data_IF_216691939413
#
_entry.id   IF_216691939413
#
_cell.length_a   1.000
_cell.length_b   1.000
_cell.length_c   1.000
_cell.angle_alpha   90.00
_cell.angle_beta   90.00
_cell.angle_gamma   90.00
#
_symmetry.space_group_name_H-M   'P 1'
#
loop_
_entity.id
_entity.type
_entity.pdbx_description
1 polymer ?
#
# COMPACT_ATOMS: atom_id res chain seq x y z
N UNK A 1 -2.97 0.83 2.71
CA UNK A 1 -2.99 1.48 1.26
C UNK A 1 -4.79 0.66 0.61
N UNK A 2 -5.01 -0.46 0.58
CA UNK A 2 -5.90 -1.10 0.07
C UNK A 2 -7.34 -0.77 0.87
N UNK A 3 -6.99 -1.47 2.35
CA UNK A 3 -7.86 -1.23 3.03
C UNK A 3 -8.28 0.27 3.36
N UNK A 4 -7.49 1.21 3.96
CA UNK A 4 -7.77 2.98 3.52
C UNK A 4 -8.64 3.26 2.25
N UNK A 5 -8.12 2.89 0.96
CA UNK A 5 -9.04 3.11 0.07
C UNK A 5 -10.62 2.49 0.18
N UNK A 6 -10.50 1.07 0.91
CA UNK A 6 -11.97 0.58 0.87
C UNK A 6 -13.02 1.27 2.13
N UNK A 7 -12.08 2.14 2.89
CA UNK A 7 -12.86 2.75 4.29
C UNK A 7 -13.34 3.80 3.67
N UNK A 8 -12.05 4.56 3.10
CA UNK A 8 -12.59 6.00 1.92
C UNK A 8 -14.28 5.96 1.54
N UNK A 9 -14.00 4.64 0.49
CA UNK A 9 -14.71 4.43 -0.47
C UNK A 9 -16.42 3.99 0.61
N UNK A 10 -16.61 3.41 1.66
CA UNK A 10 -17.40 3.66 2.53
C UNK A 10 -18.15 4.63 3.40
N UNK A 11 -17.01 5.22 3.56
CA UNK A 11 -17.34 6.36 4.30
C UNK A 11 -18.15 7.25 3.31
N UNK A 12 -17.74 7.81 2.23
CA UNK A 12 -17.92 8.17 0.99
C UNK A 12 -19.63 7.85 0.43
N UNK A 13 -19.65 6.59 0.30
CA UNK A 13 -20.96 6.00 0.41
C UNK A 13 -21.77 6.31 1.56
N UNK A 14 -22.04 6.29 2.15
CA UNK A 14 -22.18 7.22 3.27
C UNK A 14 -23.00 8.15 4.02
N UNK A 15 -21.95 9.03 3.44
CA UNK A 15 -22.14 10.50 2.54
C UNK A 15 -22.87 11.24 2.40
N UNK A 16 -23.04 9.97 1.20
CA UNK A 16 -23.96 10.38 -0.16
C UNK A 16 -25.37 10.14 0.27
N UNK A 17 -25.42 9.07 0.83
CA UNK A 17 -26.83 8.36 1.79
C UNK A 17 -27.22 9.53 2.29
N UNK A 18 -26.65 9.92 3.16
CA UNK A 18 -27.00 10.64 4.15
C UNK A 18 -27.43 12.62 3.73
N UNK A 19 -27.06 12.90 2.97
CA UNK A 19 -26.93 13.57 1.79
C UNK A 19 -28.38 13.79 1.06
N UNK A 20 -28.48 12.14 0.93
CA UNK A 20 -30.25 12.11 -0.25
C UNK A 20 -31.45 11.67 0.57
N UNK A 21 -30.86 11.28 2.03
CA UNK A 21 -32.07 11.26 2.81
C UNK A 21 -32.36 12.26 3.37
N UNK A 22 -31.42 13.58 3.69
CA UNK A 22 -31.85 15.04 3.67
C UNK A 22 -32.05 15.63 2.61
N UNK A 23 -32.20 15.44 1.90
CA UNK A 23 -32.55 15.93 0.54
C UNK A 23 -34.02 16.06 -0.17
N UNK A 24 -34.60 14.59 0.02
CA UNK A 24 -35.80 13.96 -0.27
C UNK A 24 -36.68 14.05 1.30
N UNK A 25 -35.48 14.08 2.62
CA UNK A 25 -36.96 14.16 3.50
C UNK A 25 -37.91 12.93 4.17
N UNK A 26 -37.55 11.73 3.53
CA UNK A 26 -37.38 10.55 3.64
C UNK A 26 -36.77 10.02 4.84
N UNK A 27 -36.81 10.15 5.84
CA UNK A 27 -36.16 9.61 6.96
C UNK A 27 -36.93 8.11 6.87
N UNK A 28 -36.23 7.11 6.13
CA UNK A 28 -36.34 5.78 6.34
C UNK A 28 -36.19 5.69 7.87
N UNK A 29 -37.01 4.77 8.53
CA UNK A 29 -37.10 4.14 9.97
C UNK A 29 -36.77 4.66 10.99
N UNK A 30 -37.34 4.41 11.89
CA UNK A 30 -37.45 4.17 13.22
C UNK A 30 -36.07 4.63 13.91
N UNK A 31 -35.52 5.86 13.65
CA UNK A 31 -34.21 6.44 14.38
C UNK A 31 -34.19 7.62 15.83
N UNK A 32 -33.41 7.54 16.49
CA UNK A 32 -33.78 8.42 17.41
C UNK A 32 -33.85 9.63 17.16
N UNK A 33 -33.69 10.14 15.76
CA UNK A 33 -33.60 11.62 15.50
C UNK A 33 -35.27 11.75 15.50
N UNK A 34 -36.18 10.62 15.48
CA UNK A 34 -37.60 10.73 15.30
C UNK A 34 -38.13 11.28 16.61
N UNK A 35 -37.62 10.89 18.03
CA UNK A 35 -37.92 11.07 19.06
C UNK A 35 -37.49 12.88 19.65
N UNK A 36 -36.28 13.10 18.89
CA UNK A 36 -35.14 14.43 19.27
C UNK A 36 -36.15 15.01 18.65
N UNK A 37 -37.31 14.83 17.14
CA UNK A 37 -38.14 15.85 16.27
C UNK A 37 -39.24 16.26 17.02
N UNK A 38 -39.76 14.98 18.34
CA UNK A 38 -40.98 15.57 19.34
C UNK A 38 -40.51 16.35 20.41
N UNK A 39 -38.86 16.32 20.86
CA UNK A 39 -38.64 16.85 21.82
C UNK A 39 -37.94 17.99 21.85
N UNK A 40 -37.75 18.48 20.52
CA UNK A 40 -36.86 19.95 20.49
C UNK A 40 -37.09 20.66 19.28
N UNK A 41 -38.30 20.16 18.26
CA UNK A 41 -39.01 20.57 17.02
C UNK A 41 -38.45 20.66 16.16
N UNK A 42 -38.58 20.62 15.03
CA UNK A 42 -38.40 20.09 13.87
C UNK A 42 -37.44 21.16 13.46
N UNK A 43 -36.28 20.62 13.25
CA UNK A 43 -35.22 21.44 12.12
C UNK A 43 -35.79 22.37 11.17
N UNK A 44 -34.93 23.67 11.20
CA UNK A 44 -35.67 24.38 9.89
C UNK A 44 -34.65 24.54 8.65
N UNK A 45 -35.64 24.61 7.22
CA UNK A 45 -35.47 24.59 6.40
C UNK A 45 -33.64 25.05 6.17
N UNK A 46 -33.27 26.43 6.21
CA UNK A 46 -32.37 27.01 6.49
C UNK A 46 -31.02 25.63 7.07
N UNK A 47 -31.42 25.34 8.35
CA UNK A 47 -30.19 25.09 8.70
C UNK A 47 -30.07 23.10 8.09
N UNK A 48 -31.00 22.40 7.75
CA UNK A 48 -31.15 21.72 7.07
C UNK A 48 -30.39 21.30 5.07
N UNK A 49 -30.78 23.16 5.23
CA UNK A 49 -30.13 23.46 3.69
C UNK A 49 -28.56 23.59 3.98
N UNK A 50 -28.02 24.32 5.39
CA UNK A 50 -26.55 24.20 5.26
C UNK A 50 -26.17 22.62 6.03
N UNK A 51 -26.72 22.19 6.06
CA UNK A 51 -26.37 20.52 6.78
C UNK A 51 -26.16 20.24 5.26
N UNK A 52 -26.62 19.86 4.21
CA UNK A 52 -26.85 19.57 3.27
C UNK A 52 -25.41 20.07 2.35
N UNK A 53 -25.38 21.27 2.29
CA UNK A 53 -23.98 22.16 1.66
C UNK A 53 -22.85 21.58 2.00
N UNK A 54 -22.88 21.46 3.66
CA UNK A 54 -21.56 20.81 4.30
C UNK A 54 -21.49 19.74 3.83
N UNK A 55 -22.39 18.41 3.27
CA UNK A 55 -22.22 17.06 2.85
C UNK A 55 -21.76 17.38 1.68
N UNK A 56 -22.13 17.99 0.94
CA UNK A 56 -21.49 18.12 -0.85
C UNK A 56 -20.58 18.61 -0.93
N UNK A 57 -19.66 19.17 0.12
CA UNK A 57 -18.44 19.67 0.26
C UNK A 57 -17.45 18.79 0.27
N UNK A 58 -18.27 17.95 1.11
CA UNK A 58 -17.05 16.78 1.66
C UNK A 58 -17.63 15.09 0.98
N UNK A 59 -18.81 15.09 0.08
CA UNK A 59 -18.85 14.24 -0.69
C UNK A 59 -17.72 14.42 -2.01
N UNK A 60 -17.71 15.65 -2.65
CA UNK A 60 -16.70 16.68 -3.55
C UNK A 60 -14.93 16.09 -3.12
N UNK A 61 -14.89 16.50 -1.37
CA UNK A 61 -13.53 16.27 -1.10
C UNK A 61 -12.80 14.61 -0.84
N UNK A 62 -14.36 13.52 -0.60
CA UNK A 62 -14.10 12.26 -0.92
C UNK A 62 -13.66 11.98 -2.03
N UNK A 63 -15.07 12.15 -3.03
CA UNK A 63 -14.74 12.02 -4.43
C UNK A 63 -12.68 12.28 -4.65
N UNK A 64 -12.69 13.24 -5.06
CA UNK A 64 -11.31 13.30 -5.14
C UNK A 64 -10.30 12.81 -4.49
N UNK A 65 -10.46 12.53 -3.20
CA UNK A 65 -9.53 11.89 -2.36
C UNK A 65 -9.64 10.43 -3.12
N UNK A 66 -10.67 9.80 -3.12
CA UNK A 66 -10.41 8.21 -3.81
C UNK A 66 -10.25 8.35 -5.22
N UNK A 67 -10.12 9.16 -6.04
CA UNK A 67 -9.31 9.46 -7.22
C UNK A 67 -8.07 9.41 -7.09
N UNK A 68 -7.49 10.18 -6.29
CA UNK A 68 -5.86 10.42 -6.35
C UNK A 68 -5.66 9.21 -5.69
N UNK A 69 -6.15 8.43 -4.59
CA UNK A 69 -5.63 7.07 -3.77
C UNK A 69 -5.77 5.75 -4.70
N UNK A 70 -6.66 5.80 -5.85
CA UNK A 70 -6.81 4.67 -6.49
C UNK A 70 -5.77 5.29 -8.04
N UNK A 71 -5.16 6.16 -8.46
CA UNK A 71 -4.15 6.21 -8.89
C UNK A 71 -2.73 6.00 -8.33
N UNK A 72 -2.41 6.75 -7.37
CA UNK A 72 -1.35 6.07 -6.68
C UNK A 72 -1.68 4.65 -6.45
N UNK A 73 -2.69 3.98 -6.46
CA UNK A 73 -2.39 2.44 -6.25
C UNK A 73 -2.22 1.76 -8.07
N UNK A 74 -2.76 2.51 -8.66
CA UNK A 74 -2.23 1.95 -10.08
C UNK A 74 -1.01 1.89 -10.69
N UNK A 75 -0.27 2.92 -10.08
CA UNK A 75 1.31 3.85 -10.23
C UNK A 75 2.11 2.90 -9.32
N UNK A 76 1.71 2.27 -8.37
CA UNK A 76 2.13 1.41 -7.18
C UNK A 76 2.53 -0.19 -7.96
N UNK A 77 1.27 -0.35 -8.82
CA UNK A 77 1.17 -2.39 -9.09
C UNK A 77 2.14 -1.96 -10.88
N UNK A 78 2.10 -1.01 -11.46
CA UNK A 78 2.37 0.01 -12.03
C UNK A 78 4.19 -0.67 -11.93
N UNK A 79 4.83 0.37 -11.08
CA UNK A 79 5.71 0.14 -10.33
C UNK A 79 6.74 -1.25 -9.89
N UNK A 80 5.67 -1.59 -9.30
CA UNK A 80 6.00 -2.80 -8.74
C UNK A 80 5.99 -3.99 -9.77
N UNK A 81 5.33 -4.20 -10.77
CA UNK A 81 5.47 -4.99 -11.74
C UNK A 81 6.77 -4.58 -12.64
N UNK A 82 7.43 -3.19 -12.89
CA UNK A 82 8.16 -3.29 -13.45
C UNK A 82 9.61 -3.88 -12.64
N UNK A 83 9.87 -3.99 -11.14
CA UNK A 83 10.74 -4.05 -10.41
C UNK A 83 10.55 -5.42 -10.51
N UNK A 84 9.54 -6.25 -10.41
CA UNK A 84 9.39 -8.11 -10.76
C UNK A 84 10.23 -8.13 -12.33
N UNK A 85 9.86 -7.73 -12.69
CA UNK A 85 10.90 -7.89 -14.48
C UNK A 85 11.81 -7.63 -14.32
N UNK A 86 12.52 -6.77 -14.05
CA UNK A 86 13.95 -5.92 -13.60
C UNK A 86 14.76 -8.09 -12.87
N UNK A 87 13.76 -8.42 -11.77
CA UNK A 87 14.54 -9.19 -10.85
C UNK A 87 14.19 -10.37 -11.56
N UNK A 88 13.26 -10.81 -12.36
CA UNK A 88 13.08 -12.08 -13.37
C UNK A 88 14.46 -12.04 -14.13
N UNK A 89 14.89 -10.96 -14.98
CA UNK A 89 15.75 -10.53 -16.16
C UNK A 89 17.46 -11.12 -15.10
N UNK A 90 17.61 -10.32 -13.93
CA UNK A 90 18.92 -10.13 -13.51
C UNK A 90 19.34 -11.50 -12.54
N UNK A 91 17.92 -12.02 -12.04
CA UNK A 91 18.50 -13.37 -10.84
C UNK A 91 19.29 -14.13 -11.23
N UNK A 92 19.49 -14.68 -12.15
CA UNK A 92 19.97 -15.68 -13.03
C UNK A 92 21.04 -14.85 -13.29
N UNK A 93 21.56 -13.93 -13.56
CA UNK A 93 22.77 -13.71 -13.89
C UNK A 93 23.67 -13.19 -12.29
N UNK A 94 23.00 -12.85 -11.43
CA UNK A 94 23.54 -12.60 -10.05
C UNK A 94 23.82 -13.76 -9.64
N UNK A 95 22.89 -14.64 -9.53
CA UNK A 95 23.28 -15.77 -8.71
C UNK A 95 24.49 -16.74 -9.49
N UNK A 96 24.55 -16.47 -11.04
CA UNK A 96 25.88 -16.75 -11.74
C UNK A 96 26.96 -16.22 -11.32
N UNK A 97 27.29 -15.10 -11.05
CA UNK A 97 28.37 -13.76 -10.92
C UNK A 97 28.51 -14.76 -9.23
N UNK A 98 27.69 -14.35 -8.55
CA UNK A 98 27.83 -15.05 -7.65
C UNK A 98 28.93 -16.33 -6.96
N UNK A 99 28.28 -17.16 -7.58
CA UNK A 99 28.90 -18.69 -7.57
C UNK A 99 30.35 -18.73 -8.36
N UNK A 100 30.45 -18.12 -9.67
CA UNK A 100 31.70 -17.75 -10.20
C UNK A 100 32.67 -17.68 -9.07
N UNK A 101 32.46 -16.38 -8.70
CA UNK A 101 33.38 -15.23 -7.85
C UNK A 101 33.34 -16.55 -6.69
N UNK A 102 32.69 -17.04 -5.83
CA UNK A 102 33.07 -18.05 -5.06
C UNK A 102 33.50 -19.24 -5.45
N UNK A 103 33.59 -19.42 -6.93
CA UNK A 103 33.99 -20.98 -7.00
C UNK A 103 36.30 -20.04 -7.03
N UNK A 104 36.12 -18.39 -7.67
CA UNK A 104 37.17 -18.34 -8.07
C UNK A 104 38.00 -18.31 -6.47
N UNK A 105 37.18 -17.62 -5.43
CA UNK A 105 38.04 -17.46 -4.12
C UNK A 105 38.01 -18.70 -3.60
N UNK A 106 37.14 -19.80 -3.59
CA UNK A 106 38.08 -21.24 -3.03
C UNK A 106 39.20 -21.75 -4.10
N UNK A 107 39.12 -21.87 -5.49
CA UNK A 107 40.94 -21.97 -6.30
C UNK A 107 41.44 -21.54 -5.46
N UNK A 108 41.49 -20.40 -5.25
CA UNK A 108 42.50 -19.27 -4.51
C UNK A 108 42.92 -19.99 -3.00
N UNK A 109 42.05 -20.10 -2.68
CA UNK A 109 42.20 -20.65 -0.59
C UNK A 109 43.18 -22.29 -1.22
N UNK A 110 42.37 -22.86 -1.90
CA UNK A 110 43.27 -24.27 -2.27
C UNK A 110 44.84 -23.89 -2.79
N UNK A 111 44.51 -23.12 -3.32
CA UNK A 111 46.52 -22.68 -4.43
C UNK A 111 46.87 -22.11 -3.08
N UNK A 112 46.66 -21.39 -2.45
CA UNK A 112 47.29 -20.70 -1.26
C UNK A 112 47.67 -22.11 -0.44
N UNK A 113 46.50 -22.99 0.21
CA UNK A 113 46.76 -24.07 0.96
C UNK A 113 48.21 -25.12 0.83
N UNK A 114 47.92 -25.52 -0.89
CA UNK A 114 49.10 -26.61 -1.29
C UNK A 114 50.28 -25.89 -1.21
N UNK A 115 50.47 -24.63 -1.51
CA UNK A 115 51.76 -23.91 -1.04
C UNK A 115 52.05 -23.92 0.32
N UNK A 116 51.39 -23.45 1.16
CA UNK A 116 51.97 -23.94 2.37
C UNK A 116 52.55 -25.41 2.70
N UNK A 117 51.39 -26.25 2.17
CA UNK A 117 51.70 -27.43 2.73
C UNK A 117 53.34 -28.28 1.45
N UNK A 118 53.18 -27.74 0.92
CA UNK A 118 54.43 -27.64 -0.27
C UNK A 118 55.85 -27.43 0.75
N UNK A 119 55.64 -25.63 0.86
CA UNK A 119 56.97 -25.48 1.90
C UNK A 119 57.00 -26.39 3.08
N UNK A 120 56.10 -26.43 3.66
CA UNK A 120 56.22 -27.40 4.83
C UNK A 120 56.88 -28.16 4.78
N UNK A 121 56.44 -29.71 3.63
CA UNK A 121 57.19 -30.85 3.53
C UNK A 121 58.67 -30.24 2.78
N UNK A 122 58.80 -29.55 2.31
CA UNK A 122 60.40 -28.92 1.88
C UNK A 122 61.01 -28.69 3.17
N UNK A 123 60.32 -27.93 3.89
CA UNK A 123 61.18 -27.89 5.03
C UNK A 123 61.50 -28.97 5.95
N UNK A 124 60.43 -30.01 5.96
CA UNK A 124 61.00 -31.13 6.69
C UNK A 124 61.85 -32.21 6.21
N UNK A 125 62.20 -32.19 4.70
CA UNK A 125 62.60 -32.88 3.78
C UNK A 125 64.52 -32.28 3.97
N UNK A 126 64.00 -30.72 4.19
CA UNK A 126 66.00 -30.09 4.52
C UNK A 126 66.15 -30.83 5.62
N UNK A 127 65.52 -30.95 7.03
CA UNK A 127 66.46 -31.43 8.28
C UNK A 127 66.55 -32.89 8.25
#
# INVERSE_FOLDING_TARGET
MQYDLEMAAQDLASKKQQCEELATGTVRTFSLKGMTTKLFGQETPEQREARIKVLEEQISEGEQQLKSKNLEGREFVKNAWADIERFKEQKNRDLKEALISYAVMQISMCKKGIQVWTNAKECFSKM
#
